data_IF_930516000886
#
_entry.id   IF_930516000886
#
_cell.length_a   1.000
_cell.length_b   1.000
_cell.length_c   1.000
_cell.angle_alpha   90.00
_cell.angle_beta   90.00
_cell.angle_gamma   90.00
#
_symmetry.space_group_name_H-M   'P 1'
#
loop_
_entity.id
_entity.type
_entity.pdbx_description
1 polymer ?
#
# COMPACT_ATOMS: atom_id res chain seq x y z
N UNK A 1 -19.47 14.24 -4.43
CA UNK A 1 -19.72 13.63 -3.41
C UNK A 1 -20.41 12.32 -3.65
N UNK A 2 -21.02 11.55 -4.71
CA UNK A 2 -21.55 10.47 -5.20
C UNK A 2 -20.15 9.57 -5.09
N UNK A 3 -18.80 10.04 -5.47
CA UNK A 3 -17.75 9.62 -6.01
C UNK A 3 -17.26 8.90 -5.19
N UNK A 4 -16.90 9.95 -3.61
CA UNK A 4 -16.14 9.77 -2.50
C UNK A 4 -17.04 8.86 -1.74
N UNK A 5 -18.35 9.05 -1.84
CA UNK A 5 -19.40 8.13 -0.94
C UNK A 5 -19.28 6.28 -1.79
N UNK A 6 -19.30 6.33 -3.18
CA UNK A 6 -18.94 4.92 -3.81
C UNK A 6 -17.58 4.62 -3.60
N UNK A 7 -16.16 5.13 -3.55
CA UNK A 7 -15.03 4.69 -2.79
C UNK A 7 -15.09 4.35 -1.10
N UNK A 8 -15.76 5.15 -0.16
CA UNK A 8 -15.61 4.56 0.89
C UNK A 8 -16.69 3.49 0.76
N UNK A 9 -17.32 3.19 0.31
CA UNK A 9 -18.26 1.57 0.75
C UNK A 9 -17.19 0.50 -0.12
N UNK A 10 -16.79 0.76 -1.45
CA UNK A 10 -15.84 -0.35 -1.82
C UNK A 10 -14.60 -0.12 -0.81
N UNK A 11 -13.51 0.75 0.32
CA UNK A 11 -12.89 0.88 0.69
C UNK A 11 -13.31 0.12 2.35
N UNK A 12 -14.04 0.72 2.66
CA UNK A 12 -14.97 -0.07 4.00
C UNK A 12 -14.82 -1.59 3.66
N UNK A 13 -15.90 -2.13 3.34
CA UNK A 13 -15.87 -3.05 2.27
C UNK A 13 -14.43 -4.21 2.08
N UNK A 14 -13.45 -3.61 1.44
CA UNK A 14 -11.98 -4.10 0.93
C UNK A 14 -11.29 -4.20 2.22
N UNK A 15 -11.06 -3.06 3.00
CA UNK A 15 -10.35 -3.69 4.31
C UNK A 15 -11.15 -4.21 5.74
N UNK A 16 -12.57 -4.54 5.86
CA UNK A 16 -13.25 -5.53 6.57
C UNK A 16 -12.93 -6.52 6.56
N UNK A 17 -12.95 -6.61 5.01
CA UNK A 17 -12.79 -8.13 4.27
C UNK A 17 -11.47 -8.82 4.92
N UNK A 18 -10.39 -8.08 5.02
CA UNK A 18 -9.12 -8.30 5.36
C UNK A 18 -8.87 -8.13 6.67
N UNK A 19 -9.70 -7.71 7.75
CA UNK A 19 -9.67 -7.84 9.22
C UNK A 19 -8.94 -6.17 10.01
N UNK A 20 -9.45 -5.47 8.71
CA UNK A 20 -9.39 -3.78 9.21
C UNK A 20 -10.14 -3.17 8.99
N UNK A 21 -10.46 -2.33 10.51
CA UNK A 21 -11.31 -1.09 10.56
C UNK A 21 -10.74 0.23 10.01
N UNK A 22 -11.57 0.41 8.68
CA UNK A 22 -11.63 1.94 7.72
C UNK A 22 -11.95 2.88 8.63
N UNK A 23 -11.35 3.65 9.59
CA UNK A 23 -11.96 4.50 10.66
C UNK A 23 -12.11 6.17 9.86
N UNK A 24 -11.15 6.06 8.90
CA UNK A 24 -10.90 7.06 7.83
C UNK A 24 -10.11 7.58 6.44
N UNK A 25 -10.61 7.83 5.78
CA UNK A 25 -9.40 8.32 4.75
C UNK A 25 -9.65 10.07 4.21
N UNK A 26 -8.39 10.43 3.44
CA UNK A 26 -8.54 11.46 2.65
C UNK A 26 -8.47 10.92 1.33
N UNK A 27 -8.85 12.08 0.10
CA UNK A 27 -9.51 12.01 -1.26
C UNK A 27 -8.40 13.07 -1.94
N UNK A 28 -7.97 12.52 -2.81
CA UNK A 28 -7.41 13.98 -3.91
C UNK A 28 -8.49 13.22 -5.37
N UNK A 29 -8.84 14.22 -5.97
CA UNK A 29 -9.54 13.91 -7.17
C UNK A 29 -8.87 15.19 -8.55
N UNK A 30 -8.46 14.69 -9.68
CA UNK A 30 -8.15 15.63 -10.50
C UNK A 30 -9.14 15.63 -11.85
N UNK A 31 -8.73 16.58 -12.54
CA UNK A 31 -9.77 16.77 -13.58
C UNK A 31 -9.23 16.06 -15.26
N UNK A 32 -9.50 15.25 -15.87
CA UNK A 32 -8.88 14.62 -17.15
C UNK A 32 -9.97 15.32 -18.13
N UNK A 33 -9.40 15.98 -19.04
CA UNK A 33 -10.16 16.52 -20.06
C UNK A 33 -10.08 15.26 -21.88
N UNK A 34 -10.75 15.03 -21.75
CA UNK A 34 -11.02 14.69 -23.48
C UNK A 34 -11.61 15.18 -24.22
N UNK A 35 -11.20 16.13 -25.17
CA UNK A 35 -11.50 16.92 -26.28
C UNK A 35 -12.23 17.76 -25.38
N UNK A 36 -13.64 17.53 -25.39
CA UNK A 36 -14.27 19.18 -24.80
C UNK A 36 -15.63 18.35 -23.74
N UNK A 37 -14.77 17.45 -23.40
CA UNK A 37 -15.44 16.54 -22.09
C UNK A 37 -14.82 16.93 -20.82
N UNK A 38 -15.53 16.98 -19.86
CA UNK A 38 -14.72 17.09 -18.35
C UNK A 38 -15.15 15.78 -17.38
N UNK A 39 -14.01 15.14 -17.14
CA UNK A 39 -14.36 13.62 -15.84
C UNK A 39 -13.47 13.98 -14.53
N UNK A 40 -14.62 13.70 -13.94
CA UNK A 40 -13.72 13.77 -12.47
C UNK A 40 -12.96 12.22 -12.48
N UNK A 41 -11.46 12.79 -11.86
CA UNK A 41 -10.87 10.99 -11.55
C UNK A 41 -10.39 11.12 -10.45
N UNK A 42 -10.60 9.72 -9.03
CA UNK A 42 -10.24 9.52 -8.78
C UNK A 42 -8.68 9.80 -8.92
N UNK A 43 -7.15 10.37 -7.93
CA UNK A 43 -5.98 10.44 -8.25
C UNK A 43 -5.55 10.36 -6.48
N UNK A 44 -4.27 11.02 -7.07
CA UNK A 44 -3.12 10.29 -5.52
C UNK A 44 -2.98 8.96 -5.54
N UNK A 45 -2.46 9.13 -3.44
CA UNK A 45 -2.38 7.39 -3.19
C UNK A 45 -3.61 6.76 -1.79
N UNK A 46 -3.81 5.22 -2.07
CA UNK A 46 -4.58 4.76 -1.48
C UNK A 46 -3.57 4.18 -0.16
N UNK A 47 -3.38 4.57 0.74
CA UNK A 47 -2.05 4.08 1.43
C UNK A 47 -2.38 4.07 2.86
N UNK A 48 -1.73 3.24 3.97
CA UNK A 48 -2.00 3.53 5.39
C UNK A 48 -1.24 4.86 6.04
N UNK A 49 -0.61 6.09 5.10
CA UNK A 49 -0.40 7.27 5.32
C UNK A 49 -1.76 8.37 4.81
N UNK A 50 -2.51 7.87 4.06
CA UNK A 50 -3.71 8.46 3.95
C UNK A 50 -5.23 7.92 4.37
N UNK A 51 -4.95 6.64 4.99
CA UNK A 51 -5.65 6.31 5.88
C UNK A 51 -5.46 5.52 7.32
N UNK A 52 -6.46 5.91 8.43
CA UNK A 52 -6.39 5.38 9.44
C UNK A 52 -7.62 3.93 9.05
N UNK A 53 -6.05 2.90 9.62
CA UNK A 53 -6.65 1.97 9.92
C UNK A 53 -5.60 0.83 10.73
N UNK A 54 -7.29 0.15 11.43
CA UNK A 54 -7.13 -0.58 12.67
C UNK A 54 -7.06 -1.85 12.43
N UNK A 55 -6.95 -2.69 13.44
CA UNK A 55 -7.14 -4.18 13.13
C UNK A 55 -7.86 -4.27 14.42
N UNK A 56 -9.13 -5.22 13.67
CA UNK A 56 -10.58 -5.13 14.26
C UNK A 56 -10.49 -6.04 15.28
N UNK A 57 -9.67 -7.04 15.70
CA UNK A 57 -9.13 -7.47 16.93
C UNK A 57 -9.02 -6.48 18.38
N UNK A 58 -7.75 -6.09 17.56
CA UNK A 58 -7.02 -5.53 18.67
C UNK A 58 -7.22 -3.66 18.57
N UNK A 59 -7.42 -3.27 17.52
CA UNK A 59 -7.95 -2.08 17.76
C UNK A 59 -6.47 -1.04 17.57
N UNK A 60 -5.46 -2.42 17.23
CA UNK A 60 -3.72 -1.47 16.67
C UNK A 60 -4.07 -1.10 16.04
N UNK A 61 -3.49 0.40 15.94
CA UNK A 61 -3.30 0.94 14.84
C UNK A 61 -2.07 0.53 13.76
N UNK A 62 -2.91 0.58 12.53
CA UNK A 62 -1.87 0.11 11.30
C UNK A 62 -1.40 0.94 10.20
N UNK A 63 -1.53 2.61 10.88
CA UNK A 63 -1.21 3.35 10.28
C UNK A 63 -0.15 4.40 10.15
N UNK A 64 -0.12 5.28 9.94
CA UNK A 64 0.43 6.65 10.24
C UNK A 64 0.55 7.10 11.64
N UNK A 65 -1.05 6.89 12.10
CA UNK A 65 -0.68 7.40 13.83
C UNK A 65 0.59 6.51 14.41
N UNK A 66 0.91 5.46 13.92
CA UNK A 66 2.16 4.80 14.81
C UNK A 66 3.72 6.14 14.82
N UNK A 67 3.59 6.80 13.33
CA UNK A 67 4.45 7.69 13.70
C UNK A 67 3.76 8.85 13.88
N UNK A 68 3.10 9.32 13.71
CA UNK A 68 2.19 10.67 14.73
C UNK A 68 2.29 10.61 16.27
N UNK A 69 2.35 9.54 16.95
CA UNK A 69 2.21 8.94 17.95
C UNK A 69 2.91 8.12 18.76
N UNK A 70 3.99 8.37 18.07
CA UNK A 70 5.44 7.29 18.55
C UNK A 70 5.07 6.05 19.50
N UNK A 71 4.88 5.44 18.30
CA UNK A 71 4.20 4.27 19.04
C UNK A 71 5.04 2.79 18.40
N UNK A 72 6.08 3.33 17.27
CA UNK A 72 7.03 2.72 17.24
C UNK A 72 6.38 1.24 15.86
N UNK A 73 6.65 0.37 15.30
CA UNK A 73 7.08 -0.32 14.71
C UNK A 73 5.87 0.14 13.31
N UNK A 74 6.39 1.30 12.54
CA UNK A 74 5.65 1.37 11.44
C UNK A 74 5.68 0.71 10.42
N UNK A 75 7.13 0.62 9.53
CA UNK A 75 7.47 -0.95 8.87
C UNK A 75 6.33 -1.75 8.67
N UNK A 76 6.25 -2.33 10.12
CA UNK A 76 6.14 -3.59 10.38
C UNK A 76 4.16 -3.15 10.11
N UNK A 77 3.92 -2.47 10.53
CA UNK A 77 2.17 -1.66 10.03
C UNK A 77 1.67 -2.10 9.16
N UNK A 78 2.76 -1.75 7.99
CA UNK A 78 2.75 -1.06 6.79
C UNK A 78 2.51 -2.45 5.68
N UNK A 79 3.57 -3.26 6.25
CA UNK A 79 4.08 -4.68 6.17
C UNK A 79 2.67 -5.51 6.08
N UNK A 80 2.24 -5.50 7.36
CA UNK A 80 0.92 -6.28 7.69
C UNK A 80 -0.19 -5.79 6.96
N UNK A 81 -0.61 -4.48 6.56
CA UNK A 81 -1.30 -3.95 5.50
C UNK A 81 -1.60 -4.61 4.67
N UNK A 82 -0.12 -4.43 3.95
CA UNK A 82 0.02 -5.30 2.54
C UNK A 82 0.01 -6.32 2.44
N UNK A 83 0.79 -7.49 3.58
CA UNK A 83 0.40 -8.93 3.47
C UNK A 83 -1.06 -9.32 3.91
N UNK A 84 -2.47 -8.17 4.23
CA UNK A 84 -3.57 -8.88 4.26
C UNK A 84 -4.09 -8.84 3.06
N UNK A 85 -3.45 -7.62 2.46
CA UNK A 85 -4.04 -7.37 0.85
C UNK A 85 -3.68 -7.96 -0.20
N UNK A 86 -2.23 -8.97 0.24
CA UNK A 86 -2.07 -9.86 -0.73
C UNK A 86 -1.12 -8.72 -1.97
N UNK A 87 -0.98 -7.94 -1.30
CA UNK A 87 0.38 -6.76 -2.38
C UNK A 87 1.89 -6.67 -2.09
N UNK A 88 2.31 -7.95 -1.09
CA UNK A 88 3.72 -7.70 -1.41
C UNK A 88 4.26 -8.76 -2.70
N UNK A 89 5.04 -8.40 -2.63
CA UNK A 89 5.71 -9.01 -4.36
C UNK A 89 5.99 -10.30 -3.71
N UNK A 90 5.97 -11.17 -4.12
CA UNK A 90 6.52 -12.64 -4.64
C UNK A 90 7.94 -12.79 -3.73
N UNK A 91 8.70 -13.15 -3.29
CA UNK A 91 9.91 -13.44 -3.40
C UNK A 91 10.31 -14.61 -4.18
N UNK A 92 10.58 -14.60 -5.28
CA UNK A 92 11.00 -15.52 -6.68
C UNK A 92 12.46 -15.77 -5.90
N UNK A 93 11.99 -17.35 -5.27
CA UNK A 93 13.38 -17.66 -4.88
C UNK A 93 14.40 -18.38 -5.88
N UNK A 94 14.96 -17.42 -6.27
CA UNK A 94 16.36 -17.81 -7.23
C UNK A 94 16.80 -16.43 -7.98
N UNK A 95 17.59 -15.83 -7.53
CA UNK A 95 18.68 -14.84 -7.79
C UNK A 95 19.65 -14.74 -6.47
N UNK A 96 20.39 -15.57 -6.18
CA UNK A 96 21.74 -15.26 -5.57
C UNK A 96 22.57 -14.74 -6.95
N UNK A 97 22.97 -13.30 -7.02
CA UNK A 97 23.89 -13.20 -8.09
C UNK A 97 25.31 -12.84 -7.54
N UNK A 98 25.98 -14.18 -7.24
CA UNK A 98 27.27 -13.99 -6.83
C UNK A 98 28.12 -12.57 -7.61
N UNK A 99 28.75 -11.96 -6.84
CA UNK A 99 29.49 -11.35 -7.28
C UNK A 99 30.89 -12.05 -8.34
N UNK A 100 30.94 -12.36 -9.70
CA UNK A 100 32.37 -12.62 -9.76
C UNK A 100 33.28 -12.14 -11.05
N UNK A 101 34.58 -11.06 -11.05
CA UNK A 101 34.51 -10.76 -12.64
C UNK A 101 35.32 -11.60 -13.82
N UNK A 102 34.75 -11.62 -14.52
CA UNK A 102 35.35 -12.89 -15.52
C UNK A 102 36.49 -11.99 -16.29
N UNK A 103 37.21 -11.25 -15.67
CA UNK A 103 38.63 -11.07 -16.16
C UNK A 103 39.73 -11.94 -15.66
N UNK A 104 39.84 -12.93 -15.28
CA UNK A 104 40.82 -13.68 -14.48
C UNK A 104 40.87 -15.01 -15.44
N UNK A 105 42.43 -14.91 -16.15
CA UNK A 105 42.36 -15.64 -16.97
C UNK A 105 42.72 -17.15 -16.75
N UNK A 106 41.85 -18.29 -16.59
CA UNK A 106 42.29 -19.74 -16.46
C UNK A 106 42.83 -20.11 -17.59
N UNK A 107 43.98 -20.96 -17.04
CA UNK A 107 45.30 -21.44 -17.60
C UNK A 107 44.79 -22.97 -18.20
N UNK A 108 45.02 -23.19 -19.39
CA UNK A 108 44.49 -24.21 -19.85
C UNK A 108 45.37 -25.27 -19.76
N UNK A 109 45.29 -26.57 -19.63
CA UNK A 109 45.97 -27.37 -19.94
C UNK A 109 44.95 -28.49 -21.08
#
# INVERSE_FOLDING_TARGET
>A
IHLTLRVNDYLLGLFLGVGLKLVDFKLEFGRLWDEEEMRIVLADEISPDNCRLWDVKSNMKLDKDRFRQDLGGVQEAYQEVARRLGVLPVEVEGEASEGEDPRTPRVVN
#
